data_IF_337112410108
#
_entry.id   IF_337112410108
#
_cell.length_a   1.000
_cell.length_b   1.000
_cell.length_c   1.000
_cell.angle_alpha   90.00
_cell.angle_beta   90.00
_cell.angle_gamma   90.00
#
_symmetry.space_group_name_H-M   'P 1'
#
loop_
_entity.id
_entity.type
_entity.pdbx_description
1 polymer ?
#
# COMPACT_ATOMS: atom_id res chain seq x y z
N UNK A 1 -78.40 -41.77 -5.11
CA UNK A 1 -77.93 -40.82 -5.12
C UNK A 1 -76.88 -40.77 -6.61
N UNK A 2 -77.35 -41.34 -7.97
CA UNK A 2 -76.67 -40.70 -8.64
C UNK A 2 -75.12 -41.05 -8.84
N UNK A 3 -74.35 -40.66 -9.94
CA UNK A 3 -74.48 -41.66 -11.44
C UNK A 3 -72.86 -41.48 -11.49
N UNK A 4 -72.40 -42.71 -11.86
CA UNK A 4 -72.58 -43.84 -13.61
C UNK A 4 -71.66 -42.91 -14.21
N UNK A 5 -70.68 -43.59 -15.12
CA UNK A 5 -69.71 -43.91 -16.05
C UNK A 5 -68.12 -43.03 -15.85
N UNK A 6 -67.29 -43.76 -16.13
CA UNK A 6 -66.65 -44.86 -17.25
C UNK A 6 -65.42 -44.36 -18.64
N UNK A 7 -65.00 -45.31 -18.41
CA UNK A 7 -63.68 -45.16 -19.49
C UNK A 7 -62.24 -43.94 -19.35
N UNK A 8 -61.45 -45.14 -19.01
CA UNK A 8 -60.60 -44.71 -20.61
C UNK A 8 -59.85 -44.39 -20.98
N UNK A 9 -58.52 -44.10 -21.23
CA UNK A 9 -57.59 -43.15 -22.05
C UNK A 9 -56.50 -42.40 -21.15
N UNK A 10 -55.24 -43.23 -21.03
CA UNK A 10 -53.80 -42.12 -21.00
C UNK A 10 -53.50 -41.76 -22.37
N UNK A 11 -53.00 -40.58 -23.24
CA UNK A 11 -51.48 -40.36 -22.68
C UNK A 11 -51.18 -38.90 -22.31
N UNK A 12 -49.98 -38.49 -21.98
CA UNK A 12 -49.28 -37.27 -22.24
C UNK A 12 -49.63 -35.81 -21.96
N UNK A 13 -48.62 -34.90 -21.24
CA UNK A 13 -47.32 -34.43 -21.55
C UNK A 13 -46.98 -33.66 -20.74
N UNK A 14 -45.60 -33.24 -20.70
CA UNK A 14 -45.13 -31.87 -20.32
C UNK A 14 -44.85 -31.64 -18.58
N UNK A 15 -43.69 -31.23 -18.09
CA UNK A 15 -41.94 -31.08 -18.23
C UNK A 15 -40.91 -31.61 -17.45
N UNK A 16 -39.81 -32.43 -18.06
CA UNK A 16 -38.77 -31.72 -18.38
C UNK A 16 -38.22 -30.63 -17.93
N UNK A 17 -36.79 -31.00 -16.79
CA UNK A 17 -35.77 -30.01 -16.32
C UNK A 17 -36.17 -29.49 -15.25
N UNK A 18 -35.71 -29.24 -13.94
CA UNK A 18 -35.36 -28.39 -13.20
C UNK A 18 -34.62 -28.99 -11.93
N UNK A 19 -32.69 -28.87 -11.99
CA UNK A 19 -31.98 -28.25 -12.80
C UNK A 19 -30.77 -28.59 -12.04
N UNK A 20 -29.49 -29.06 -13.04
CA UNK A 20 -28.55 -29.22 -12.33
C UNK A 20 -28.09 -28.09 -11.06
N UNK A 21 -27.75 -28.96 -10.41
CA UNK A 21 -26.44 -27.65 -9.92
C UNK A 21 -25.68 -27.17 -10.56
N UNK A 22 -26.26 -26.05 -11.10
CA UNK A 22 -25.24 -25.24 -12.11
C UNK A 22 -24.90 -24.64 -10.94
N UNK A 23 -23.65 -24.79 -10.62
CA UNK A 23 -23.03 -23.54 -9.53
C UNK A 23 -23.05 -22.10 -10.19
N UNK A 24 -23.89 -21.35 -10.50
CA UNK A 24 -24.05 -20.11 -10.94
C UNK A 24 -23.27 -19.61 -9.46
N UNK A 25 -22.10 -19.40 -9.32
CA UNK A 25 -21.41 -19.02 -7.74
C UNK A 25 -20.02 -19.71 -8.19
N UNK A 26 -19.75 -17.99 -8.04
CA UNK A 26 -18.11 -17.40 -8.52
C UNK A 26 -17.25 -18.52 -7.38
N UNK A 27 -15.94 -18.90 -7.78
CA UNK A 27 -15.39 -19.66 -7.39
C UNK A 27 -14.50 -18.94 -6.28
N UNK A 28 -14.17 -17.81 -6.79
CA UNK A 28 -13.56 -17.11 -6.00
C UNK A 28 -13.81 -16.57 -4.77
N UNK A 29 -14.73 -15.89 -5.16
CA UNK A 29 -15.89 -15.40 -3.67
C UNK A 29 -16.71 -15.71 -3.08
N UNK A 30 -17.07 -16.84 -3.94
CA UNK A 30 -18.60 -17.83 -3.45
C UNK A 30 -20.27 -17.02 -3.75
N UNK A 31 -19.99 -15.67 -4.58
CA UNK A 31 -21.23 -14.94 -4.65
C UNK A 31 -21.79 -16.03 -5.68
N UNK A 32 -23.21 -16.09 -5.32
CA UNK A 32 -24.59 -16.94 -5.97
C UNK A 32 -25.07 -15.77 -7.25
N UNK A 33 -25.20 -16.08 -8.42
CA UNK A 33 -25.75 -15.38 -9.35
C UNK A 33 -27.19 -15.47 -9.68
N UNK A 34 -28.18 -14.79 -10.11
CA UNK A 34 -29.37 -15.45 -10.67
C UNK A 34 -29.36 -16.18 -11.77
N UNK A 35 -28.65 -15.37 -12.84
CA UNK A 35 -28.13 -16.02 -14.05
C UNK A 35 -26.81 -16.35 -14.42
N UNK A 36 -26.62 -16.65 -15.36
CA UNK A 36 -25.21 -17.26 -16.00
C UNK A 36 -24.76 -16.07 -16.49
N UNK A 37 -25.56 -15.15 -17.51
CA UNK A 37 -24.83 -13.80 -17.79
C UNK A 37 -24.65 -12.87 -16.73
N UNK A 38 -25.19 -12.55 -15.63
CA UNK A 38 -24.70 -12.21 -14.04
C UNK A 38 -23.69 -12.59 -14.04
N UNK A 39 -23.45 -13.60 -13.64
CA UNK A 39 -22.39 -14.52 -13.05
C UNK A 39 -20.96 -14.50 -14.40
N UNK A 40 -21.39 -14.30 -15.51
CA UNK A 40 -20.25 -13.93 -16.76
C UNK A 40 -19.75 -12.51 -16.54
N UNK A 41 -20.67 -11.45 -16.32
CA UNK A 41 -20.45 -9.93 -16.51
C UNK A 41 -19.27 -10.05 -15.19
N UNK A 42 -19.60 -10.82 -14.02
CA UNK A 42 -19.60 -10.67 -12.96
C UNK A 42 -17.46 -10.97 -12.83
N UNK A 43 -17.55 -12.01 -13.29
CA UNK A 43 -16.22 -12.89 -13.72
C UNK A 43 -15.36 -11.83 -15.13
N UNK A 44 -15.99 -11.28 -15.88
CA UNK A 44 -15.24 -10.75 -16.67
C UNK A 44 -15.11 -8.84 -15.90
N UNK A 45 -15.71 -8.54 -15.25
CA UNK A 45 -15.39 -7.48 -14.14
C UNK A 45 -14.24 -7.62 -13.55
N UNK A 46 -14.21 -9.33 -12.50
CA UNK A 46 -13.02 -9.55 -12.27
C UNK A 46 -11.45 -9.37 -12.95
N UNK A 47 -11.71 -10.43 -14.39
CA UNK A 47 -10.75 -10.36 -14.93
C UNK A 47 -9.85 -9.26 -15.47
N UNK A 48 -10.89 -8.17 -15.62
CA UNK A 48 -10.71 -6.65 -16.34
C UNK A 48 -9.96 -6.14 -15.22
N UNK A 49 -10.65 -6.13 -13.78
CA UNK A 49 -9.58 -5.53 -12.64
C UNK A 49 -8.17 -5.85 -12.30
N UNK A 50 -7.93 -7.09 -12.44
CA UNK A 50 -6.89 -8.40 -12.45
C UNK A 50 -5.76 -7.17 -13.46
N UNK A 51 -6.44 -7.65 -15.14
CA UNK A 51 -5.47 -6.33 -16.31
C UNK A 51 -5.19 -5.28 -15.46
N UNK A 52 -6.33 -4.23 -15.25
CA UNK A 52 -5.89 -3.07 -14.46
C UNK A 52 -4.85 -2.71 -13.16
N UNK A 53 -4.97 -4.23 -12.55
CA UNK A 53 -4.10 -3.76 -11.44
C UNK A 53 -2.32 -4.70 -11.91
N UNK A 54 -2.84 -5.76 -12.75
CA UNK A 54 -1.57 -6.06 -13.42
C UNK A 54 -0.49 -4.46 -13.97
N UNK A 55 -1.55 -3.80 -15.07
CA UNK A 55 -0.63 -2.48 -15.74
C UNK A 55 -0.27 -1.63 -14.27
N UNK A 56 -0.82 -1.32 -13.48
CA UNK A 56 -0.41 -0.56 -12.44
C UNK A 56 0.97 -1.01 -11.13
N UNK A 57 1.10 -2.63 -11.84
CA UNK A 57 1.83 -3.18 -11.02
C UNK A 57 3.32 -3.20 -11.71
N UNK A 58 2.86 -3.49 -13.18
CA UNK A 58 4.24 -3.15 -14.20
C UNK A 58 4.32 -1.54 -14.20
N UNK A 59 3.59 -0.96 -14.58
CA UNK A 59 3.68 0.23 -14.29
C UNK A 59 4.66 1.28 -13.10
N UNK A 60 4.34 0.80 -11.57
CA UNK A 60 5.46 0.82 -10.14
C UNK A 60 6.81 -0.46 -10.20
N UNK A 61 6.62 -1.20 -11.47
CA UNK A 61 7.93 -1.72 -11.38
C UNK A 61 8.74 -1.47 -12.61
N UNK A 62 8.53 -0.40 -13.76
CA UNK A 62 9.25 0.58 -14.07
C UNK A 62 9.70 1.25 -13.63
N UNK A 63 8.79 1.81 -12.62
CA UNK A 63 9.30 3.15 -11.83
C UNK A 63 11.31 2.60 -10.91
N UNK A 64 10.89 1.09 -10.86
CA UNK A 64 11.35 0.22 -9.70
C UNK A 64 12.24 -0.56 -10.39
N UNK A 65 12.85 0.15 -12.12
CA UNK A 65 14.12 -0.35 -12.53
C UNK A 65 15.31 0.80 -12.77
N UNK A 66 15.71 1.16 -11.41
CA UNK A 66 17.30 1.54 -11.18
C UNK A 66 18.34 0.98 -12.08
N UNK A 67 18.41 1.56 -13.38
CA UNK A 67 20.14 1.94 -14.09
C UNK A 67 20.85 0.74 -13.30
N UNK A 68 20.43 -0.59 -14.03
CA UNK A 68 21.29 -1.54 -13.11
C UNK A 68 22.86 -1.78 -14.32
N UNK A 69 22.86 -1.06 -15.20
CA UNK A 69 24.65 -0.69 -16.34
C UNK A 69 24.91 0.36 -15.64
N UNK A 70 25.26 0.73 -14.26
CA UNK A 70 25.86 1.63 -13.73
C UNK A 70 26.74 1.37 -12.65
N UNK A 71 26.64 -0.41 -12.68
CA UNK A 71 27.76 -0.72 -11.05
C UNK A 71 29.05 -1.36 -12.26
N UNK A 72 29.26 -0.95 -13.43
CA UNK A 72 30.66 -1.24 -13.99
C UNK A 72 31.62 0.27 -13.49
N UNK A 73 31.56 0.99 -13.51
CA UNK A 73 32.20 2.30 -12.77
C UNK A 73 32.51 3.06 -11.42
N UNK A 74 32.63 1.98 -10.46
CA UNK A 74 33.68 2.82 -9.29
C UNK A 74 34.39 2.10 -8.26
N UNK A 75 35.55 1.01 -8.51
CA UNK A 75 36.16 0.81 -7.36
C UNK A 75 37.07 1.83 -7.11
N UNK A 76 36.81 2.73 -6.18
CA UNK A 76 37.04 3.97 -5.62
C UNK A 76 36.45 4.00 -4.31
N UNK A 77 37.25 3.92 -3.08
CA UNK A 77 36.96 4.29 -1.93
C UNK A 77 36.60 5.75 -2.08
N UNK A 78 35.63 6.45 -1.40
CA UNK A 78 35.45 7.69 -0.77
C UNK A 78 33.79 8.06 -0.16
N UNK A 79 33.95 8.43 0.70
CA UNK A 79 32.93 8.51 1.98
C UNK A 79 32.15 10.02 1.50
N UNK A 80 31.42 9.90 0.43
CA UNK A 80 30.82 10.87 0.29
C UNK A 80 28.88 10.56 -0.13
N UNK A 81 28.30 11.07 1.10
CA UNK A 81 27.09 10.92 0.92
C UNK A 81 26.15 10.47 0.09
N UNK A 82 25.63 9.91 0.70
CA UNK A 82 24.17 8.60 0.31
C UNK A 82 23.70 9.98 0.17
N UNK A 83 23.32 10.57 0.50
CA UNK A 83 22.26 11.94 0.16
C UNK A 83 22.06 12.41 -1.14
N UNK A 84 22.94 12.57 -1.92
CA UNK A 84 23.60 12.85 -2.73
C UNK A 84 22.75 12.07 -4.31
N UNK A 85 22.48 10.83 -3.55
CA UNK A 85 21.75 9.69 -5.04
C UNK A 85 20.38 9.57 -5.02
N UNK A 86 20.28 9.87 -3.50
CA UNK A 86 18.61 10.12 -3.56
C UNK A 86 17.65 10.86 -4.16
N UNK A 87 18.76 11.94 -4.32
CA UNK A 87 18.14 13.85 -4.86
C UNK A 87 17.84 13.40 -6.29
N UNK A 88 18.76 12.69 -6.64
CA UNK A 88 18.36 12.37 -8.15
C UNK A 88 17.44 11.96 -8.62
N UNK A 89 17.42 10.68 -7.72
CA UNK A 89 15.54 10.14 -8.29
C UNK A 89 14.47 11.08 -8.15
N UNK A 90 14.50 12.15 -7.00
CA UNK A 90 13.65 13.03 -6.08
C UNK A 90 12.84 13.67 -7.53
N UNK A 91 14.19 14.20 -8.04
CA UNK A 91 14.04 15.27 -9.16
C UNK A 91 12.65 15.04 -10.16
N UNK A 92 12.15 13.85 -10.61
CA UNK A 92 10.86 13.80 -11.47
C UNK A 92 9.93 14.48 -10.96
N UNK A 93 9.67 14.02 -9.75
CA UNK A 93 8.14 14.74 -9.11
C UNK A 93 8.24 15.82 -8.97
N UNK A 94 10.04 16.32 -7.92
CA UNK A 94 9.91 17.72 -7.95
C UNK A 94 10.00 18.57 -9.28
N UNK A 95 10.32 17.93 -10.28
CA UNK A 95 10.12 18.47 -11.75
C UNK A 95 8.75 18.81 -12.32
N UNK A 96 7.52 17.63 -12.08
CA UNK A 96 6.76 17.83 -12.51
C UNK A 96 5.85 18.39 -11.66
N UNK A 97 6.02 19.12 -10.57
CA UNK A 97 5.39 19.56 -9.12
C UNK A 97 3.86 19.15 -9.11
N UNK A 98 4.22 17.54 -9.00
CA UNK A 98 3.27 16.60 -8.26
C UNK A 98 2.64 17.09 -7.08
N UNK A 99 2.02 17.42 -5.73
CA UNK A 99 2.12 17.90 -4.65
C UNK A 99 1.86 16.44 -4.14
N UNK A 100 2.46 15.85 -3.02
CA UNK A 100 2.88 14.94 -2.22
C UNK A 100 1.72 14.98 -1.07
N UNK A 101 0.74 14.03 -1.02
CA UNK A 101 -0.09 14.38 0.29
C UNK A 101 -0.02 13.49 1.40
N UNK A 102 0.25 13.89 2.66
CA UNK A 102 0.43 13.17 3.72
C UNK A 102 -0.79 12.12 3.95
N UNK A 103 -0.34 10.55 4.30
CA UNK A 103 -1.03 9.77 4.13
C UNK A 103 -1.82 9.43 5.00
N UNK A 104 -1.32 10.15 6.15
CA UNK A 104 -2.12 9.97 7.87
C UNK A 104 -3.39 10.40 7.22
N UNK A 105 -4.67 9.46 7.78
CA UNK A 105 -5.97 9.57 7.95
C UNK A 105 -6.32 11.71 8.22
N UNK A 106 -7.06 12.14 7.98
CA UNK A 106 -7.57 13.07 8.39
C UNK A 106 -6.45 14.31 8.56
N UNK A 107 -5.29 14.12 8.29
CA UNK A 107 -4.48 15.42 7.72
C UNK A 107 -4.69 16.04 6.68
N UNK A 108 -4.49 15.44 5.66
CA UNK A 108 -5.27 16.10 4.09
C UNK A 108 -3.51 17.28 3.88
N UNK A 109 -3.06 16.95 4.19
CA UNK A 109 -1.54 18.17 3.78
C UNK A 109 -0.86 17.82 2.87
N UNK A 110 -0.64 18.73 1.59
CA UNK A 110 0.16 18.62 0.98
C UNK A 110 1.66 19.16 0.90
N UNK A 111 2.27 18.30 0.00
CA UNK A 111 4.16 19.12 0.31
C UNK A 111 4.35 19.17 -1.34
N UNK A 112 5.49 20.01 -1.89
CA UNK A 112 6.46 19.89 -2.71
C UNK A 112 7.66 19.31 -3.31
N UNK A 113 7.54 18.42 -1.91
CA UNK A 113 9.18 17.89 -2.25
C UNK A 113 8.68 16.52 -0.90
N UNK A 114 9.83 15.71 -1.60
CA UNK A 114 9.50 14.19 -0.74
C UNK A 114 10.39 14.43 0.90
N UNK A 115 11.04 15.28 1.11
CA UNK A 115 12.26 15.61 2.30
C UNK A 115 10.76 16.46 3.02
N UNK A 116 10.06 17.39 2.36
CA UNK A 116 9.26 18.12 3.00
C UNK A 116 8.37 17.18 4.15
N UNK A 117 7.34 16.37 2.75
CA UNK A 117 6.96 15.32 3.06
C UNK A 117 6.87 14.53 4.48
N UNK A 118 8.22 13.63 4.19
CA UNK A 118 8.90 12.89 4.99
C UNK A 118 8.95 12.94 6.62
N UNK A 119 9.62 14.56 7.28
CA UNK A 119 9.85 15.45 8.25
C UNK A 119 8.80 16.10 8.50
N UNK A 120 7.40 16.41 8.11
CA UNK A 120 5.99 16.67 8.50
C UNK A 120 5.76 14.82 9.13
N UNK A 121 5.14 13.93 8.10
CA UNK A 121 4.88 12.43 8.64
C UNK A 121 5.88 12.00 10.01
N UNK A 122 6.81 11.74 10.27
CA UNK A 122 7.54 12.30 11.41
C UNK A 122 6.79 12.61 12.62
N UNK A 123 5.68 13.76 12.72
CA UNK A 123 4.76 14.44 13.38
C UNK A 123 3.64 13.12 13.90
N UNK A 124 3.15 12.27 13.38
CA UNK A 124 2.26 11.33 13.36
C UNK A 124 2.68 10.16 13.92
N UNK A 125 3.92 9.79 13.93
CA UNK A 125 4.66 8.39 14.38
C UNK A 125 4.52 8.25 15.71
N UNK A 126 4.08 7.93 16.47
CA UNK A 126 4.21 7.75 18.07
C UNK A 126 5.38 7.49 18.22
N UNK A 127 6.49 7.74 19.38
CA UNK A 127 7.75 7.84 20.03
C UNK A 127 7.64 6.99 21.29
N UNK A 128 8.35 6.00 21.49
CA UNK A 128 8.96 5.15 22.49
C UNK A 128 10.08 5.55 23.59
N UNK A 129 10.96 6.33 22.60
CA UNK A 129 11.98 6.29 22.96
C UNK A 129 12.18 7.32 24.08
N UNK A 130 13.50 6.82 24.85
CA UNK A 130 13.63 7.38 26.06
C UNK A 130 15.06 8.39 25.74
N UNK A 131 15.25 9.29 26.22
CA UNK A 131 16.62 10.71 26.06
C UNK A 131 17.19 10.24 27.05
N UNK A 132 18.79 9.44 26.88
CA UNK A 132 20.01 9.20 27.44
C UNK A 132 20.43 10.36 28.33
N UNK A 133 20.45 11.73 28.09
CA UNK A 133 20.53 12.82 28.56
C UNK A 133 19.62 13.28 29.63
N UNK A 134 18.40 13.27 29.62
CA UNK A 134 17.57 13.92 30.55
C UNK A 134 16.11 12.83 31.17
N UNK A 135 16.34 11.42 30.53
CA UNK A 135 15.66 10.44 30.37
C UNK A 135 14.15 10.71 30.43
N UNK A 136 13.71 11.67 29.59
CA UNK A 136 12.10 12.20 29.36
C UNK A 136 12.02 11.45 28.03
N UNK A 137 10.64 10.81 28.27
CA UNK A 137 9.98 10.40 27.25
C UNK A 137 9.39 11.19 26.21
N UNK A 138 9.66 11.36 24.91
CA UNK A 138 8.89 12.06 23.80
C UNK A 138 7.58 11.20 22.90
N UNK A 139 6.76 12.03 22.65
CA UNK A 139 5.43 11.55 22.68
C UNK A 139 5.64 10.96 21.39
N UNK A 140 6.17 11.89 19.81
CA UNK A 140 6.57 11.88 18.84
C UNK A 140 7.75 11.60 18.19
N UNK A 141 8.03 10.90 17.11
CA UNK A 141 9.30 11.31 16.08
C UNK A 141 10.18 12.39 16.24
N UNK A 142 9.44 13.05 15.29
CA UNK A 142 9.49 14.70 15.10
C UNK A 142 10.06 15.35 16.19
N UNK A 143 9.33 15.25 17.68
CA UNK A 143 9.50 15.97 19.20
C UNK A 143 10.56 15.11 19.55
N UNK A 144 11.20 14.19 19.69
CA UNK A 144 12.27 13.41 20.16
C UNK A 144 13.30 13.97 19.51
N UNK A 145 13.59 14.21 18.01
CA UNK A 145 14.90 14.20 17.22
C UNK A 145 15.17 15.22 17.58
N UNK A 146 13.88 16.46 17.31
CA UNK A 146 14.51 17.95 17.93
C UNK A 146 14.46 17.90 19.32
N UNK A 147 14.24 17.46 20.42
CA UNK A 147 14.44 17.29 21.62
C UNK A 147 15.90 17.12 21.97
N UNK A 148 16.36 15.81 20.78
CA UNK A 148 17.97 15.39 21.30
C UNK A 148 18.65 15.83 20.57
N UNK A 149 18.70 17.34 19.79
CA UNK A 149 19.53 18.29 19.28
C UNK A 149 19.77 19.59 19.76
N UNK A 150 18.53 19.65 20.87
CA UNK A 150 18.57 20.71 21.96
C UNK A 150 19.58 20.40 23.12
N UNK A 151 20.30 19.19 23.25
CA UNK A 151 21.16 18.97 24.13
C UNK A 151 22.61 19.32 23.69
N UNK A 152 23.64 20.00 24.72
CA UNK A 152 24.98 20.37 24.26
C UNK A 152 25.37 19.69 24.87
N UNK A 153 26.39 18.25 23.64
CA UNK A 153 26.83 16.75 23.71
C UNK A 153 27.75 17.12 24.24
N UNK A 154 28.78 16.98 25.71
CA UNK A 154 29.51 16.49 26.05
C UNK A 154 30.37 15.28 25.98
N UNK A 155 29.42 13.84 25.92
CA UNK A 155 29.51 12.84 25.84
C UNK A 155 29.41 12.23 24.54
N UNK A 156 30.76 11.60 23.23
CA UNK A 156 30.50 11.20 22.37
C UNK A 156 29.69 9.64 22.17
N UNK A 157 30.00 9.29 23.29
CA UNK A 157 29.17 7.30 23.14
C UNK A 157 27.79 8.32 23.16
N UNK A 158 27.12 8.75 24.06
CA UNK A 158 25.81 8.82 23.93
C UNK A 158 24.86 9.90 22.92
N UNK A 159 25.96 10.14 22.59
CA UNK A 159 25.96 11.17 21.21
C UNK A 159 25.26 10.44 20.11
N UNK A 160 26.50 9.38 19.83
CA UNK A 160 26.55 8.54 18.70
C UNK A 160 25.50 7.58 18.98
N UNK A 161 24.49 7.32 20.02
CA UNK A 161 23.90 6.25 20.39
C UNK A 161 22.57 7.17 20.25
N UNK A 162 22.02 8.62 20.61
CA UNK A 162 20.87 8.76 20.11
C UNK A 162 21.15 9.52 18.85
N UNK A 163 22.06 9.55 17.74
CA UNK A 163 21.85 9.84 16.53
C UNK A 163 21.79 8.60 15.53
N UNK A 164 22.05 7.71 16.18
CA UNK A 164 22.01 6.23 15.29
C UNK A 164 19.99 6.06 16.10
N UNK A 165 19.83 5.82 16.84
CA UNK A 165 18.01 6.36 17.31
C UNK A 165 17.33 7.05 16.44
N UNK A 166 17.88 8.43 16.35
CA UNK A 166 17.36 9.61 15.68
C UNK A 166 17.27 9.20 13.55
N UNK A 167 18.25 7.92 13.48
CA UNK A 167 17.89 7.10 11.75
C UNK A 167 17.30 6.58 12.02
N UNK A 168 17.35 5.50 13.20
CA UNK A 168 15.88 4.05 13.21
C UNK A 168 14.69 4.75 13.28
N UNK A 169 14.56 6.11 14.19
CA UNK A 169 13.05 6.54 14.12
C UNK A 169 12.69 7.19 12.42
N UNK A 170 13.75 8.14 12.02
CA UNK A 170 13.31 8.55 10.70
C UNK A 170 13.33 7.13 9.95
N UNK A 171 13.62 6.28 9.79
CA UNK A 171 13.22 4.86 8.56
C UNK A 171 12.04 4.60 9.03
N UNK A 172 11.56 4.34 10.41
CA UNK A 172 10.34 3.96 10.64
C UNK A 172 9.18 5.36 10.67
N UNK A 173 9.76 6.60 10.24
CA UNK A 173 8.94 7.13 9.06
C UNK A 173 9.17 8.00 8.01
N UNK A 174 9.13 6.61 7.63
CA UNK A 174 9.35 7.03 5.97
C UNK A 174 9.01 5.93 5.03
#
# INVERSE_FOLDING_TARGET
RLLQHSASFYPTTLNMFDDINVQRQCQTCLASFPTNEILRAHLDAYKTGERILSSQIEYCRAHKTPVCDLERLSHSNDDTNSDAIEERIATVHDAIGIARKCPYEDCGKTFNTRRALLRHFEQHVPCSEICVYCFRRLPYVSVFIKHVKSHNYANERKNRYLSGMCDDLREQAA
#
